data_IF_553782408969
#
_entry.id   IF_553782408969
#
_cell.length_a   1.000
_cell.length_b   1.000
_cell.length_c   1.000
_cell.angle_alpha   90.00
_cell.angle_beta   90.00
_cell.angle_gamma   90.00
#
_symmetry.space_group_name_H-M   'P 1'
#
loop_
_entity.id
_entity.type
_entity.pdbx_description
1 polymer ?
#
# COMPACT_ATOMS: atom_id res chain seq x y z
N UNK A 1 -13.54 -8.94 -20.56
CA UNK A 1 -13.41 -7.61 -19.80
C UNK A 1 -12.52 -6.95 -19.21
N UNK A 2 -12.21 -6.15 -19.55
CA UNK A 2 -11.35 -4.83 -18.64
C UNK A 2 -12.07 -4.66 -17.09
N UNK A 3 -12.19 -5.65 -16.38
CA UNK A 3 -12.74 -4.78 -14.69
C UNK A 3 -12.33 -3.25 -14.51
N UNK A 4 -13.16 -2.23 -14.45
CA UNK A 4 -12.82 -1.09 -14.25
C UNK A 4 -12.72 -1.40 -12.67
N UNK A 5 -11.68 -0.74 -12.63
CA UNK A 5 -11.17 -0.96 -11.22
C UNK A 5 -9.89 0.11 -11.29
N UNK A 6 -9.97 1.20 -11.22
CA UNK A 6 -8.80 1.80 -10.75
C UNK A 6 -9.19 2.95 -9.15
N UNK A 7 -8.77 2.97 -8.57
CA UNK A 7 -8.75 4.14 -7.13
C UNK A 7 -9.79 4.01 -6.33
N UNK A 8 -11.19 3.68 -6.99
CA UNK A 8 -12.48 3.40 -5.61
C UNK A 8 -12.95 2.83 -4.99
N UNK A 9 -12.85 1.65 -5.43
CA UNK A 9 -12.80 -0.08 -4.76
C UNK A 9 -11.91 0.05 -3.43
N UNK A 10 -10.82 0.48 -3.80
CA UNK A 10 -9.74 0.52 -2.44
C UNK A 10 -10.03 0.94 -1.14
N UNK A 11 -11.04 2.50 -1.15
CA UNK A 11 -11.33 3.33 -0.18
C UNK A 11 -12.99 3.30 0.42
N UNK A 12 -14.34 2.49 -0.14
CA UNK A 12 -15.47 2.65 -0.30
C UNK A 12 -15.98 1.59 -0.18
N UNK A 13 -16.06 0.59 1.03
CA UNK A 13 -16.81 -0.36 1.46
C UNK A 13 -16.00 -0.85 3.03
N UNK A 14 -17.25 -1.45 3.83
CA UNK A 14 -17.98 -0.89 4.52
C UNK A 14 -17.36 -0.63 5.87
N UNK A 15 -15.87 -0.26 5.91
CA UNK A 15 -14.51 -0.32 6.79
C UNK A 15 -14.07 1.27 5.82
N UNK A 16 -15.08 1.93 4.98
CA UNK A 16 -14.00 2.71 4.53
C UNK A 16 -13.09 3.97 5.43
N UNK A 17 -12.73 5.01 5.10
CA UNK A 17 -11.54 5.69 5.14
C UNK A 17 -12.34 6.59 6.02
N UNK A 18 -13.88 6.97 6.30
CA UNK A 18 -14.03 7.46 7.26
C UNK A 18 -14.28 6.48 8.95
N UNK A 19 -14.58 4.99 8.71
CA UNK A 19 -14.33 4.49 9.59
C UNK A 19 -12.99 4.16 10.19
N UNK A 20 -12.22 4.25 9.16
CA UNK A 20 -10.91 3.60 9.95
C UNK A 20 -10.39 5.06 11.00
N UNK A 21 -10.54 5.96 10.47
CA UNK A 21 -10.22 7.18 11.12
C UNK A 21 -11.43 7.41 12.19
N UNK A 22 -12.12 7.42 12.33
CA UNK A 22 -13.42 7.49 13.52
C UNK A 22 -12.90 5.94 14.76
N UNK A 23 -12.49 4.98 14.50
CA UNK A 23 -12.28 4.31 14.78
C UNK A 23 -10.49 3.77 15.62
N UNK A 24 -9.86 4.49 14.76
CA UNK A 24 -8.41 5.09 15.08
C UNK A 24 -8.71 6.03 16.10
N UNK A 25 -9.50 7.37 15.86
CA UNK A 25 -9.68 8.12 17.02
C UNK A 25 -10.40 7.94 18.34
N UNK A 26 -11.37 7.01 18.39
CA UNK A 26 -12.05 6.20 19.05
C UNK A 26 -11.24 5.32 20.46
N UNK A 27 -10.41 4.54 19.81
CA UNK A 27 -9.40 3.63 20.56
C UNK A 27 -8.48 4.64 20.97
N UNK A 28 -7.73 5.57 20.61
CA UNK A 28 -6.93 6.42 20.89
C UNK A 28 -7.41 7.30 22.65
N UNK A 29 -8.98 7.34 22.50
CA UNK A 29 -9.63 8.02 23.19
C UNK A 29 -9.83 6.67 24.33
N UNK A 30 -10.43 5.72 24.06
CA UNK A 30 -11.05 4.52 25.06
C UNK A 30 -10.01 4.19 25.34
N UNK A 31 -9.66 3.37 24.60
CA UNK A 31 -8.38 2.45 24.57
C UNK A 31 -6.73 2.34 24.38
N UNK A 32 -6.41 3.90 25.05
CA UNK A 32 -4.80 4.12 24.33
C UNK A 32 -3.83 2.87 24.15
N UNK A 33 -3.81 1.93 25.50
CA UNK A 33 -2.88 0.73 25.00
C UNK A 33 -2.72 -0.11 24.46
N UNK A 34 -3.66 -0.18 23.42
CA UNK A 34 -4.17 -1.08 22.27
C UNK A 34 -3.26 -0.86 21.37
N UNK A 35 -3.25 0.45 20.74
CA UNK A 35 -1.80 0.68 19.90
C UNK A 35 -0.88 1.16 20.50
N UNK A 36 0.46 0.32 19.95
CA UNK A 36 1.38 0.88 20.68
C UNK A 36 2.40 1.79 20.41
N UNK A 37 1.73 2.90 19.56
CA UNK A 37 2.00 4.20 18.93
C UNK A 37 0.90 5.19 18.90
N UNK A 38 1.49 6.74 19.42
CA UNK A 38 0.95 7.69 19.44
C UNK A 38 0.93 7.95 17.55
N UNK A 39 -0.52 8.47 17.67
CA UNK A 39 -0.67 8.87 16.35
C UNK A 39 0.31 9.75 15.49
N UNK A 40 1.23 10.13 15.97
CA UNK A 40 2.19 11.54 14.81
C UNK A 40 3.45 10.25 15.06
N UNK A 41 3.49 9.08 15.55
CA UNK A 41 4.63 8.26 15.95
C UNK A 41 5.45 8.59 14.69
N UNK A 42 4.92 8.31 12.99
CA UNK A 42 5.63 7.77 11.75
C UNK A 42 5.54 9.29 11.31
N UNK A 43 5.08 10.27 11.56
CA UNK A 43 5.29 11.88 10.98
C UNK A 43 6.68 12.27 11.40
N UNK A 44 6.87 12.60 12.54
CA UNK A 44 8.72 12.75 12.20
C UNK A 44 9.67 12.13 10.98
N UNK A 45 10.51 12.84 10.22
CA UNK A 45 11.86 12.42 9.58
C UNK A 45 12.52 12.21 10.47
N UNK A 46 13.34 10.79 10.63
CA UNK A 46 14.18 10.17 11.52
C UNK A 46 15.53 10.53 10.90
N UNK A 47 16.16 11.92 11.73
CA UNK A 47 16.96 12.43 11.70
C UNK A 47 17.21 13.74 10.43
N UNK A 48 18.36 14.10 9.99
CA UNK A 48 18.11 14.81 8.84
C UNK A 48 17.68 14.67 7.59
N UNK A 49 16.78 15.26 7.04
CA UNK A 49 16.04 15.13 5.86
C UNK A 49 16.85 14.55 4.62
N UNK A 50 17.44 14.88 4.51
CA UNK A 50 17.93 14.11 2.90
C UNK A 50 18.98 13.68 3.03
N UNK A 51 20.25 13.13 3.89
CA UNK A 51 20.39 11.85 4.33
C UNK A 51 19.47 10.94 4.24
N UNK A 52 18.09 10.62 4.83
CA UNK A 52 17.21 10.14 5.22
C UNK A 52 16.45 9.57 4.04
N UNK A 53 16.04 10.62 3.45
CA UNK A 53 15.68 10.76 1.70
C UNK A 53 16.77 9.73 0.82
N UNK A 54 17.78 10.30 0.85
CA UNK A 54 18.53 9.44 0.05
C UNK A 54 19.09 7.91 0.18
N UNK A 55 18.76 7.45 1.54
CA UNK A 55 19.02 6.04 2.14
C UNK A 55 17.69 5.53 1.81
N UNK A 56 16.52 6.21 2.10
CA UNK A 56 15.69 5.58 1.36
C UNK A 56 15.31 5.24 0.20
N UNK A 57 15.85 5.75 -0.89
CA UNK A 57 15.87 5.81 -1.98
C UNK A 57 17.01 4.59 -2.08
N UNK A 58 17.98 4.71 -1.67
CA UNK A 58 18.55 3.53 -1.78
C UNK A 58 18.52 2.10 -1.21
N UNK A 59 17.63 2.22 -0.30
CA UNK A 59 17.20 1.13 0.53
C UNK A 59 15.94 0.63 -1.00
N UNK A 60 15.33 1.10 -1.39
CA UNK A 60 14.26 1.19 -2.19
C UNK A 60 14.67 0.24 -3.56
N UNK A 61 16.05 1.02 -3.74
CA UNK A 61 16.24 1.16 -5.54
C UNK A 61 16.27 -0.05 -6.07
N UNK A 62 16.00 -1.64 -5.62
CA UNK A 62 16.21 -2.76 -5.95
C UNK A 62 14.62 -2.95 -6.15
N UNK A 63 13.45 -2.63 -5.39
CA UNK A 63 12.43 -2.50 -5.55
C UNK A 63 12.15 -1.82 -6.97
N UNK A 64 12.07 -0.74 -6.40
CA UNK A 64 12.36 0.31 -8.07
C UNK A 64 12.17 -0.19 -8.97
N UNK A 65 13.76 -0.57 -9.43
CA UNK A 65 14.25 -1.39 -10.52
C UNK A 65 13.33 -2.38 -10.73
N UNK A 66 13.13 -3.31 -10.48
CA UNK A 66 12.23 -4.50 -10.62
C UNK A 66 11.01 -4.13 -11.03
N UNK A 67 10.50 -3.41 -10.60
CA UNK A 67 8.69 -2.27 -10.89
C UNK A 67 9.14 -1.58 -11.84
N UNK A 68 9.92 -0.99 -12.30
CA UNK A 68 10.39 -0.44 -13.70
C UNK A 68 10.50 -1.56 -15.12
N UNK A 69 11.61 -2.17 -14.47
CA UNK A 69 11.39 -3.87 -15.56
C UNK A 69 10.23 -4.14 -15.96
N UNK A 70 9.36 -4.34 -14.81
CA UNK A 70 8.01 -5.24 -14.99
C UNK A 70 7.26 -4.37 -15.84
N UNK A 71 6.89 -3.37 -15.39
CA UNK A 71 6.39 -1.69 -15.99
C UNK A 71 6.71 -2.09 -17.95
N UNK A 72 7.56 -2.15 -18.54
CA UNK A 72 8.44 -1.92 -19.71
C UNK A 72 7.95 -3.73 -20.18
N UNK A 73 8.25 -4.59 -19.62
CA UNK A 73 7.11 -5.88 -19.96
C UNK A 73 5.26 -5.77 -20.11
N UNK A 74 4.89 -4.60 -19.47
CA UNK A 74 3.72 -4.30 -19.86
C UNK A 74 3.07 -3.43 -20.66
N UNK A 75 4.27 -2.82 -20.84
CA UNK A 75 3.79 -1.57 -21.68
C UNK A 75 3.25 -1.57 -23.14
N UNK A 76 4.12 -2.51 -24.14
CA UNK A 76 3.55 -2.98 -25.20
C UNK A 76 2.11 -3.38 -25.48
N UNK A 77 1.58 -4.23 -24.06
CA UNK A 77 0.21 -4.47 -24.26
C UNK A 77 -0.70 -2.78 -23.61
N UNK A 78 -0.16 -2.29 -23.18
CA UNK A 78 -0.64 -0.70 -22.66
C UNK A 78 -1.29 -0.23 -24.01
N UNK A 79 0.13 0.29 -25.10
CA UNK A 79 -0.06 0.93 -25.86
C UNK A 79 -0.99 0.20 -27.23
N UNK A 80 -1.39 -0.67 -26.69
CA UNK A 80 -2.00 -1.56 -27.86
C UNK A 80 -4.28 -1.19 -27.07
N UNK A 81 -3.93 -1.07 -25.79
CA UNK A 81 -5.10 -0.90 -25.17
C UNK A 81 -5.71 0.84 -25.13
N UNK A 82 -4.77 1.51 -25.05
CA UNK A 82 -4.64 3.14 -25.70
C UNK A 82 -5.51 3.24 -26.83
N UNK A 83 -4.63 2.65 -27.59
CA UNK A 83 -5.50 3.16 -29.27
C UNK A 83 -6.65 2.68 -29.17
N UNK A 84 -7.52 1.68 -28.80
CA UNK A 84 -8.66 0.83 -28.49
C UNK A 84 -9.09 1.87 -27.92
N UNK A 85 -8.91 2.52 -26.52
CA UNK A 85 -9.63 3.04 -25.56
C UNK A 85 -10.43 4.59 -26.62
N UNK A 86 -9.48 4.96 -27.79
CA UNK A 86 -10.38 6.15 -28.23
C UNK A 86 -11.43 6.43 -28.85
N UNK A 87 -11.66 4.85 -29.52
CA UNK A 87 -12.87 4.00 -30.19
C UNK A 87 -14.15 4.28 -28.50
N UNK A 88 -14.00 3.53 -27.08
CA UNK A 88 -14.80 3.69 -26.24
C UNK A 88 -15.78 4.61 -25.79
N UNK A 89 -15.50 6.01 -25.88
CA UNK A 89 -15.92 7.63 -25.74
C UNK A 89 -16.88 7.46 -26.41
N UNK A 90 -18.20 6.76 -26.32
CA UNK A 90 -19.78 7.16 -26.74
C UNK A 90 -20.57 6.80 -26.42
N UNK A 91 -20.80 6.42 -24.92
CA UNK A 91 -21.96 5.66 -23.89
C UNK A 91 -22.23 5.87 -22.22
N UNK A 92 -21.34 5.20 -21.78
CA UNK A 92 -21.21 4.98 -20.55
C UNK A 92 -20.40 4.80 -19.34
N UNK A 93 -19.38 5.54 -19.85
CA UNK A 93 -17.74 5.79 -18.70
C UNK A 93 -17.48 7.09 -19.02
N UNK A 94 -16.39 7.40 -17.43
CA UNK A 94 -16.01 8.96 -17.64
C UNK A 94 -14.58 7.99 -17.67
N UNK A 95 -14.22 9.02 -18.95
CA UNK A 95 -12.13 8.61 -18.79
C UNK A 95 -11.54 9.60 -18.02
N UNK A 96 -10.69 9.07 -17.23
CA UNK A 96 -9.83 10.37 -16.19
C UNK A 96 -8.72 9.80 -16.93
N UNK A 97 -7.56 11.04 -17.06
CA UNK A 97 -6.42 10.94 -17.46
C UNK A 97 -5.24 10.88 -16.01
N UNK A 98 -4.57 10.48 -16.12
CA UNK A 98 -3.76 10.07 -14.58
C UNK A 98 -2.33 11.45 -15.47
N UNK A 99 -2.64 12.40 -14.81
CA UNK A 99 -1.59 13.23 -15.14
C UNK A 99 -0.25 13.19 -13.95
N UNK A 100 1.09 14.16 -13.70
CA UNK A 100 1.45 14.31 -12.65
C UNK A 100 0.89 14.69 -11.18
N UNK A 101 0.02 15.95 -11.23
CA UNK A 101 -0.54 16.09 -10.18
C UNK A 101 -1.36 15.28 -9.64
N UNK A 102 -2.30 14.44 -10.25
CA UNK A 102 -2.97 13.42 -10.00
C UNK A 102 -2.03 12.35 -9.49
N UNK A 103 -1.33 12.02 -10.00
CA UNK A 103 -0.53 11.17 -9.19
C UNK A 103 0.42 11.40 -8.19
N UNK A 104 1.14 12.52 -8.09
CA UNK A 104 1.52 13.46 -6.68
C UNK A 104 0.31 12.95 -5.56
N UNK A 105 -0.91 13.61 -5.46
CA UNK A 105 -2.29 13.37 -5.02
C UNK A 105 -2.57 12.41 -4.28
N UNK A 106 -2.41 10.94 -5.18
CA UNK A 106 -2.95 9.57 -5.08
C UNK A 106 -1.75 8.93 -4.87
N UNK A 107 -0.95 9.35 -5.19
CA UNK A 107 0.13 8.48 -4.27
C UNK A 107 0.20 9.14 -2.70
N UNK A 108 0.15 10.18 -2.29
CA UNK A 108 0.46 10.81 -1.13
C UNK A 108 -1.07 10.09 -0.35
N UNK A 109 -2.23 10.52 -1.31
CA UNK A 109 -3.65 9.84 0.08
C UNK A 109 -3.31 8.19 0.08
N UNK A 110 -3.02 7.68 -0.80
CA UNK A 110 -2.52 6.44 -0.36
C UNK A 110 -1.67 5.79 0.33
N UNK A 111 -0.63 6.66 0.63
CA UNK A 111 0.17 5.56 1.78
C UNK A 111 -0.74 6.44 3.26
N UNK A 112 -0.73 7.73 3.18
CA UNK A 112 -1.82 8.21 4.47
C UNK A 112 -2.93 7.03 4.76
N UNK A 113 -3.63 6.61 3.66
CA UNK A 113 -4.45 5.75 3.94
C UNK A 113 -3.66 4.11 4.53
N UNK A 114 -3.04 3.43 3.59
CA UNK A 114 -2.28 2.18 3.95
C UNK A 114 -1.71 2.04 5.25
N UNK A 115 -1.08 2.88 5.15
CA UNK A 115 0.65 2.90 6.40
C UNK A 115 0.37 3.35 7.40
N UNK A 116 -0.93 4.69 7.64
CA UNK A 116 -1.28 5.11 8.27
C UNK A 116 -2.68 4.88 9.14
N UNK A 117 -3.72 4.92 8.19
CA UNK A 117 -5.13 5.08 9.20
C UNK A 117 -5.33 3.64 9.01
N UNK A 118 -4.96 2.87 7.87
CA UNK A 118 -5.40 1.32 7.92
C UNK A 118 -4.41 0.44 8.61
N UNK A 119 -3.09 1.15 8.64
CA UNK A 119 -2.26 -0.15 9.75
C UNK A 119 -2.77 0.15 11.25
N UNK A 120 -2.95 1.63 11.72
CA UNK A 120 -3.66 1.52 13.17
C UNK A 120 -4.82 1.02 13.68
N UNK A 121 -5.66 1.10 12.54
CA UNK A 121 -6.80 0.07 12.68
C UNK A 121 -7.09 -0.97 12.60
N UNK A 122 -5.95 -1.63 11.95
CA UNK A 122 -5.77 -3.02 11.76
C UNK A 122 -5.18 -3.69 13.08
N UNK A 123 -3.97 -3.18 13.33
CA UNK A 123 -3.19 -3.15 14.63
C UNK A 123 -4.53 -3.93 15.89
N UNK A 124 -5.55 -2.73 16.23
CA UNK A 124 -6.77 -3.13 16.81
C UNK A 124 -7.72 -4.31 16.23
N UNK A 125 -8.02 -3.96 15.41
CA UNK A 125 -8.70 -5.48 14.63
C UNK A 125 -8.08 -6.62 14.80
N UNK A 126 -6.80 -6.49 14.91
CA UNK A 126 -5.62 -8.23 15.14
C UNK A 126 -5.76 -8.43 16.63
N UNK A 127 -5.89 -7.29 17.22
CA UNK A 127 -6.78 -7.45 18.93
C UNK A 127 -7.79 -8.14 19.13
N UNK A 128 -8.68 -7.30 18.44
CA UNK A 128 -9.92 -7.67 18.83
C UNK A 128 -10.65 -8.73 18.06
N UNK A 129 -10.48 -9.42 16.73
CA UNK A 129 -10.26 -10.22 16.07
C UNK A 129 -9.49 -12.03 17.39
N UNK A 130 -8.68 -11.11 17.63
CA UNK A 130 -8.03 -12.52 18.21
C UNK A 130 -8.64 -13.26 19.91
N UNK A 131 -9.25 -11.92 19.92
CA UNK A 131 -10.36 -12.30 21.74
C UNK A 131 -11.41 -12.67 21.21
N UNK A 132 -11.52 -12.11 19.96
CA UNK A 132 -12.87 -12.84 19.88
C UNK A 132 -13.31 -14.47 19.27
N UNK A 133 -12.31 -14.75 18.30
CA UNK A 133 -12.00 -15.77 18.22
C UNK A 133 -11.31 -17.18 18.98
N UNK A 134 -11.65 -16.86 20.10
CA UNK A 134 -11.79 -17.59 21.48
C UNK A 134 -10.00 -16.79 22.19
N UNK A 135 -9.56 -15.82 21.95
CA UNK A 135 -8.17 -15.22 22.75
C UNK A 135 -9.01 -15.50 24.23
N UNK A 136 -9.71 -14.89 24.78
CA UNK A 136 -10.74 -14.82 25.61
C UNK A 136 -10.44 -16.22 26.50
N UNK A 137 -10.77 -17.24 25.75
CA UNK A 137 -10.20 -18.76 26.39
C UNK A 137 -8.65 -19.47 26.52
N UNK A 138 -8.00 -18.46 26.32
CA UNK A 138 -6.59 -18.51 26.21
C UNK A 138 -6.08 -19.10 24.71
N UNK A 139 -6.63 -19.79 23.49
CA UNK A 139 -6.17 -20.63 22.70
C UNK A 139 -5.73 -19.41 20.89
N UNK A 140 -5.87 -18.16 21.21
CA UNK A 140 -5.15 -17.38 20.24
C UNK A 140 -5.20 -17.81 19.02
N UNK A 141 -6.01 -18.13 18.12
CA UNK A 141 -5.69 -19.01 16.93
C UNK A 141 -5.45 -18.51 15.76
N UNK A 142 -5.93 -16.64 15.97
CA UNK A 142 -5.67 -15.83 15.32
C UNK A 142 -4.20 -15.36 15.23
N UNK A 143 -3.58 -15.14 16.79
CA UNK A 143 -2.23 -14.97 16.41
C UNK A 143 -1.50 -15.82 16.31
N UNK A 144 -1.84 -17.42 16.55
CA UNK A 144 -1.17 -18.44 16.11
C UNK A 144 -1.09 -18.48 14.64
N UNK A 145 -1.44 -18.39 13.01
CA UNK A 145 -1.81 -18.19 12.19
C UNK A 145 -0.79 -16.77 11.92
N UNK A 146 -0.76 -16.11 12.01
CA UNK A 146 -0.09 -14.76 11.89
C UNK A 146 1.64 -15.38 12.45
N UNK A 147 1.30 -15.84 13.98
CA UNK A 147 3.33 -15.52 14.32
C UNK A 147 3.57 -16.91 13.45
N UNK A 148 2.99 -18.06 13.54
CA UNK A 148 3.75 -19.78 12.55
C UNK A 148 3.59 -19.62 11.10
N UNK A 149 2.61 -18.67 10.78
CA UNK A 149 2.50 -18.97 9.04
C UNK A 149 2.69 -17.59 8.20
N UNK A 150 2.18 -16.91 8.60
CA UNK A 150 2.01 -15.25 7.64
C UNK A 150 2.91 -14.98 8.38
N UNK A 151 3.10 -14.59 9.26
CA UNK A 151 5.22 -13.69 9.32
C UNK A 151 6.30 -14.21 9.09
N UNK A 152 6.34 -15.58 9.28
CA UNK A 152 7.53 -16.23 8.79
C UNK A 152 7.68 -16.12 7.49
N UNK A 153 6.43 -16.32 6.40
CA UNK A 153 6.53 -16.58 5.10
C UNK A 153 6.70 -14.76 4.45
N UNK A 154 5.78 -14.11 5.32
CA UNK A 154 6.45 -12.72 4.76
C UNK A 154 7.95 -12.25 5.09
N UNK A 155 8.48 -12.64 6.27
CA UNK A 155 10.07 -12.48 6.32
C UNK A 155 11.12 -13.11 5.26
N UNK A 156 10.73 -14.52 4.84
CA UNK A 156 11.07 -15.45 4.03
C UNK A 156 10.96 -14.45 2.31
N UNK A 157 9.90 -14.33 2.10
CA UNK A 157 9.56 -13.62 1.36
C UNK A 157 10.07 -12.12 0.61
N UNK A 158 10.15 -11.50 1.76
CA UNK A 158 10.98 -10.44 1.65
C UNK A 158 13.03 -10.09 1.94
N UNK A 159 13.02 -11.26 1.72
CA UNK A 159 14.42 -11.66 1.64
C UNK A 159 15.22 -11.55 3.34
N UNK A 160 14.64 -11.62 4.42
CA UNK A 160 14.43 -10.75 5.69
C UNK A 160 14.92 -9.68 5.82
N UNK A 161 14.41 -8.79 4.93
CA UNK A 161 15.26 -6.97 4.99
C UNK A 161 14.19 -6.68 6.45
N UNK A 162 12.58 -7.08 6.51
CA UNK A 162 12.02 -6.54 7.52
C UNK A 162 12.00 -7.62 8.84
N UNK A 163 12.80 -8.22 8.99
CA UNK A 163 13.05 -9.01 9.95
C UNK A 163 12.49 -8.54 11.49
N UNK A 164 13.44 -7.45 11.97
CA UNK A 164 13.87 -6.70 12.68
C UNK A 164 11.70 -6.38 13.11
N UNK A 165 11.20 -6.25 12.33
CA UNK A 165 9.62 -5.38 12.39
C UNK A 165 9.03 -6.57 12.35
N UNK A 166 9.13 -7.39 11.53
CA UNK A 166 8.22 -8.28 11.38
C UNK A 166 8.15 -9.54 13.03
N UNK A 167 9.33 -9.86 13.06
CA UNK A 167 9.30 -11.08 14.56
C UNK A 167 9.92 -10.10 15.17
N UNK A 168 10.58 -8.71 14.94
CA UNK A 168 11.33 -8.40 16.60
C UNK A 168 10.09 -7.40 17.36
N UNK A 169 9.11 -7.15 16.35
CA UNK A 169 8.17 -6.11 17.07
C UNK A 169 7.31 -6.78 17.53
N UNK A 170 6.19 -6.94 18.33
CA UNK A 170 4.57 -7.41 18.85
C UNK A 170 3.65 -7.99 17.62
N UNK A 171 3.44 -9.00 17.69
CA UNK A 171 3.02 -9.86 16.62
C UNK A 171 1.98 -8.84 15.71
N UNK A 172 1.11 -8.44 17.03
CA UNK A 172 0.25 -7.48 16.51
C UNK A 172 0.62 -6.22 15.58
N UNK A 173 1.21 -5.69 15.46
CA UNK A 173 2.07 -4.64 14.43
C UNK A 173 3.00 -5.76 13.19
N UNK A 174 3.40 -6.38 13.03
CA UNK A 174 3.06 -7.47 12.03
C UNK A 174 1.94 -7.88 11.48
N UNK A 175 1.17 -8.12 12.22
CA UNK A 175 -0.52 -8.00 11.83
C UNK A 175 -0.80 -7.66 10.81
N UNK A 176 -0.92 -6.39 11.74
CA UNK A 176 -1.03 -5.15 11.03
C UNK A 176 -0.40 -4.68 9.83
N UNK A 177 0.49 -4.61 9.53
CA UNK A 177 1.00 -4.17 8.07
C UNK A 177 0.65 -5.70 7.13
N UNK A 178 0.73 -6.97 7.32
CA UNK A 178 0.49 -7.43 6.02
C UNK A 178 -0.63 -7.56 6.19
N UNK A 179 -1.89 -7.13 7.07
CA UNK A 179 -3.35 -6.76 6.94
C UNK A 179 -3.44 -5.65 5.64
N UNK A 180 -2.77 -4.65 5.68
CA UNK A 180 -3.17 -3.34 5.44
C UNK A 180 -2.99 -3.37 3.77
N UNK A 181 -1.11 -4.33 4.48
CA UNK A 181 -0.48 -4.47 2.49
C UNK A 181 -0.96 -5.44 1.54
N UNK A 182 -1.83 -6.70 2.53
CA UNK A 182 -2.70 -7.69 1.50
C UNK A 182 -4.24 -6.40 0.97
N UNK A 183 -4.50 -5.79 1.83
CA UNK A 183 -5.62 -4.53 0.86
C UNK A 183 -4.88 -3.74 0.06
N UNK A 184 -3.91 -3.09 0.28
CA UNK A 184 -3.28 -2.47 -0.65
C UNK A 184 -3.07 -3.04 -2.02
N UNK A 185 -2.42 -4.49 -1.82
CA UNK A 185 -2.56 -5.35 -3.06
C UNK A 185 -3.43 -5.99 -3.63
N UNK A 186 -4.85 -6.07 -3.44
CA UNK A 186 -5.87 -6.21 -3.44
C UNK A 186 -6.37 -5.19 -4.56
N UNK A 187 -6.15 -3.96 -3.55
CA UNK A 187 -6.71 -2.74 -4.44
C UNK A 187 -5.87 -2.60 -5.91
N UNK A 188 -4.79 -3.18 -5.99
CA UNK A 188 -3.88 -3.48 -6.96
C UNK A 188 -4.18 -4.58 -8.00
N UNK A 189 -4.82 -5.48 -8.12
CA UNK A 189 -4.91 -6.51 -8.49
C UNK A 189 -5.82 -6.16 -10.11
N UNK A 190 -5.88 -5.12 -10.57
CA UNK A 190 -6.66 -4.35 -11.71
C UNK A 190 -4.95 -4.62 -12.18
N UNK A 191 -4.04 -4.30 -12.19
CA UNK A 191 -2.74 -4.47 -13.01
C UNK A 191 -2.48 -5.94 -13.39
N UNK A 192 -3.43 -6.85 -13.46
CA UNK A 192 -3.04 -8.36 -13.23
C UNK A 192 -1.93 -8.93 -12.57
N UNK A 193 -1.88 -10.45 -12.24
CA UNK A 193 -0.90 -10.62 -11.92
C UNK A 193 0.25 -10.84 -11.04
N UNK A 194 0.89 -10.00 -12.53
CA UNK A 194 2.27 -9.21 -11.87
C UNK A 194 2.83 -7.97 -11.33
N UNK A 195 1.52 -7.37 -11.29
CA UNK A 195 1.48 -6.05 -10.62
C UNK A 195 0.60 -6.72 -9.01
N UNK A 196 0.17 -7.48 -8.93
CA UNK A 196 -0.92 -7.95 -7.66
C UNK A 196 0.78 -8.34 -7.08
N UNK A 197 1.35 -9.41 -7.49
CA UNK A 197 2.50 -9.45 -6.51
C UNK A 197 3.31 -8.57 -6.58
N UNK A 198 3.41 -7.44 -7.70
CA UNK A 198 4.55 -6.60 -7.18
C UNK A 198 4.03 -5.18 -6.53
N UNK A 199 3.01 -4.86 -6.12
CA UNK A 199 2.09 -4.18 -4.94
C UNK A 199 2.13 -4.82 -3.77
N UNK A 200 2.63 -6.05 -3.61
CA UNK A 200 1.99 -6.71 -2.59
C UNK A 200 4.18 -6.72 -1.65
N UNK A 201 4.83 -6.88 -2.39
CA UNK A 201 6.27 -6.37 -2.49
C UNK A 201 6.63 -4.88 -2.09
N UNK A 202 6.02 -4.06 -3.18
CA UNK A 202 6.48 -2.56 -3.01
C UNK A 202 6.14 -1.97 -1.95
N UNK A 203 4.59 -2.70 -1.39
CA UNK A 203 4.20 -2.31 -0.35
C UNK A 203 4.59 -2.55 1.03
N UNK A 204 5.08 -3.78 1.22
CA UNK A 204 5.73 -4.65 2.57
C UNK A 204 7.06 -3.21 2.27
N UNK A 205 7.93 -3.12 1.24
CA UNK A 205 9.41 -1.88 1.24
C UNK A 205 8.74 -0.87 1.90
N UNK A 206 7.50 -0.02 1.16
CA UNK A 206 7.32 1.19 1.87
C UNK A 206 6.82 1.15 3.69
N UNK A 207 6.62 -0.03 4.26
CA UNK A 207 6.49 -0.38 5.06
C UNK A 207 7.66 0.22 5.96
N UNK A 208 9.00 -0.86 5.20
CA UNK A 208 10.10 -0.64 5.72
C UNK A 208 10.77 0.96 5.89
N UNK A 209 10.71 1.54 4.82
CA UNK A 209 10.98 3.01 4.85
C UNK A 209 10.29 3.40 5.87
N UNK A 210 9.08 3.53 6.45
CA UNK A 210 8.29 3.93 7.05
C UNK A 210 8.40 3.99 8.76
N UNK A 211 9.04 2.59 9.30
CA UNK A 211 9.76 2.22 10.24
C UNK A 211 10.78 2.77 10.27
N UNK A 212 11.95 2.61 9.50
CA UNK A 212 13.20 3.62 9.46
C UNK A 212 13.18 5.07 9.45
N UNK A 213 12.68 5.57 8.41
CA UNK A 213 12.48 7.38 8.51
C UNK A 213 11.04 7.77 8.17
N UNK A 214 10.32 7.35 8.61
CA UNK A 214 9.06 8.34 8.50
C UNK A 214 8.15 7.95 7.56
N UNK A 215 6.92 8.21 7.79
CA UNK A 215 5.82 8.62 6.73
C UNK A 215 6.08 9.75 5.40
N UNK A 216 6.17 10.28 5.31
CA UNK A 216 6.53 11.27 5.26
C UNK A 216 7.95 10.93 3.57
N UNK A 217 8.65 10.49 4.09
CA UNK A 217 10.01 9.44 3.35
C UNK A 217 9.16 8.07 2.69
N UNK A 218 8.23 7.49 3.16
CA UNK A 218 7.46 6.58 2.33
C UNK A 218 6.29 7.50 1.15
N UNK A 219 6.28 8.10 1.50
CA UNK A 219 4.97 8.83 0.57
C UNK A 219 6.08 9.34 -0.43
N UNK A 220 7.25 10.40 -0.03
CA UNK A 220 8.08 10.52 -1.37
C UNK A 220 8.90 9.85 -1.68
N UNK A 221 8.85 8.49 -1.65
CA UNK A 221 9.63 7.45 -2.44
C UNK A 221 8.19 7.08 -2.88
N UNK A 222 7.73 7.00 -3.06
CA UNK A 222 5.94 5.85 -3.89
C UNK A 222 5.67 7.41 -5.03
N UNK A 223 5.75 8.66 -4.55
CA UNK A 223 5.39 9.53 -5.58
C UNK A 223 6.95 9.60 -6.61
N UNK A 224 7.93 9.29 -5.73
CA UNK A 224 8.85 9.25 -6.70
C UNK A 224 8.62 7.67 -7.87
N UNK A 225 8.57 7.00 -7.32
CA UNK A 225 8.13 5.96 -8.16
C UNK A 225 6.97 5.95 -9.47
N UNK A 226 5.98 6.34 -8.72
CA UNK A 226 4.78 6.45 -9.24
C UNK A 226 4.78 7.62 -11.02
N UNK A 227 5.70 8.40 -10.72
CA UNK A 227 6.12 9.55 -11.50
C UNK A 227 7.30 8.94 -12.51
N UNK A 228 8.40 8.37 -12.13
CA UNK A 228 9.30 7.21 -12.98
C UNK A 228 8.16 6.60 -14.32
N UNK A 229 7.18 5.66 -13.30
CA UNK A 229 6.30 5.14 -14.59
C UNK A 229 5.62 5.72 -14.78
N UNK A 230 4.56 6.68 -14.75
CA UNK A 230 4.38 7.65 -15.86
C UNK A 230 5.10 8.60 -16.94
N UNK A 231 6.71 8.76 -16.92
CA UNK A 231 7.42 9.41 -17.55
C UNK A 231 7.82 7.92 -18.49
N UNK A 232 7.65 6.88 -17.71
CA UNK A 232 8.58 5.83 -18.49
C UNK A 232 6.77 5.09 -19.85
N UNK A 233 5.61 5.08 -19.37
CA UNK A 233 4.97 5.42 -20.01
C UNK A 233 4.31 6.29 -21.17
N UNK A 234 4.88 7.24 -20.52
CA UNK A 234 4.69 8.56 -21.65
C UNK A 234 5.71 8.68 -23.12
N UNK A 235 6.89 8.00 -22.61
CA UNK A 235 8.00 8.12 -23.36
C UNK A 235 7.70 6.59 -24.24
N UNK A 236 7.16 5.48 -23.59
CA UNK A 236 6.71 4.58 -24.83
C UNK A 236 5.53 4.58 -25.07
N UNK A 237 4.85 4.80 -25.08
CA UNK A 237 3.50 4.72 -25.51
C UNK A 237 2.67 6.39 -26.23
N UNK A 238 3.35 7.19 -26.01
CA UNK A 238 3.52 8.97 -26.32
C UNK A 238 1.89 9.34 -26.52
N UNK A 239 1.61 8.80 -24.59
CA UNK A 239 0.28 9.90 -24.22
C UNK A 239 0.10 9.25 -22.91
N UNK A 240 -0.84 10.23 -22.02
CA UNK A 240 -0.68 10.38 -20.50
C UNK A 240 -1.24 9.30 -20.48
N UNK A 241 -1.46 8.38 -19.42
CA UNK A 241 -2.59 6.85 -18.95
C UNK A 241 -3.88 7.20 -18.97
N UNK A 242 -4.85 6.48 -19.16
CA UNK A 242 -6.44 6.95 -19.36
C UNK A 242 -6.87 5.73 -18.83
N UNK A 243 -8.14 5.84 -18.17
CA UNK A 243 -8.54 4.91 -16.96
C UNK A 243 -10.53 5.31 -17.45
N UNK A 244 -11.27 4.14 -17.83
CA UNK A 244 -12.25 4.45 -18.08
C UNK A 244 -12.61 4.21 -16.64
N UNK A 245 -14.02 4.94 -16.20
CA UNK A 245 -14.37 4.59 -15.09
C UNK A 245 -16.12 4.61 -15.28
N UNK A 246 -16.90 3.37 -14.63
CA UNK A 246 -18.18 3.87 -15.05
C UNK A 246 -18.68 5.04 -13.99
N UNK A 247 -19.95 5.07 -15.14
CA UNK A 247 -20.74 6.36 -14.65
C UNK A 247 -21.74 6.24 -13.85
#
# INVERSE_FOLDING_TARGET
>A
MPRPGFAVSCSLLPFGFGLSVVLVLLLEWLAPDVIPYELATFWPVGGEPWPAFTDSLRLAWPVLAVGLLLSLLVLPRARRVQRELAWYGSGEGRVITLGPGSMLVWSTVEEIVFRWLLFYAAIAGAVFMDYIVLGFAGLHPVRWVFTEVLIPLADLATGRQLHEILIGMPWIVAAAILTSNGRFRNGHGYQGILGWIWSWYMGMFLFLIMFEHGLPLAIAVHVVYNLTTLLLHLAVVGTLPRLVVPG
#
